data_IF_298624658880
#
_entry.id   IF_298624658880
#
_cell.length_a   1.000
_cell.length_b   1.000
_cell.length_c   1.000
_cell.angle_alpha   90.00
_cell.angle_beta   90.00
_cell.angle_gamma   90.00
#
_symmetry.space_group_name_H-M   'P 1'
#
loop_
_entity.id
_entity.type
_entity.pdbx_description
1 polymer ?
#
# COMPACT_ATOMS: atom_id res chain seq x y z
N UNK A 1 18.78 8.42 -23.32
CA UNK A 1 18.93 9.11 -24.51
C UNK A 1 18.11 7.92 -25.55
N UNK A 2 16.66 8.01 -26.07
CA UNK A 2 16.32 6.92 -27.51
C UNK A 2 17.66 7.26 -28.29
N UNK A 3 18.42 6.37 -28.67
CA UNK A 3 19.40 6.04 -29.98
C UNK A 3 18.80 5.64 -31.48
N UNK A 4 17.23 5.11 -31.29
CA UNK A 4 16.27 4.42 -32.42
C UNK A 4 15.05 4.57 -32.34
N UNK A 5 14.39 5.32 -33.41
CA UNK A 5 13.45 5.49 -33.20
C UNK A 5 12.24 4.48 -33.13
N UNK A 6 13.02 3.39 -34.14
CA UNK A 6 12.20 2.53 -34.44
C UNK A 6 12.21 1.09 -33.81
N UNK A 7 13.11 0.89 -32.64
CA UNK A 7 13.20 0.05 -31.49
C UNK A 7 12.90 0.86 -30.22
N UNK A 8 11.57 1.58 -29.97
CA UNK A 8 11.24 2.56 -28.63
C UNK A 8 11.77 1.50 -27.73
N UNK A 9 11.57 0.25 -27.46
CA UNK A 9 11.56 -1.24 -26.36
C UNK A 9 13.08 -1.13 -26.29
N UNK A 10 14.33 -0.67 -27.18
CA UNK A 10 15.76 -0.49 -26.42
C UNK A 10 15.47 0.76 -25.94
N UNK A 11 14.91 1.70 -25.59
CA UNK A 11 15.29 2.71 -24.44
C UNK A 11 14.69 2.52 -23.09
N UNK A 12 13.77 1.50 -22.88
CA UNK A 12 12.97 0.90 -21.86
C UNK A 12 14.20 0.41 -21.16
N UNK A 13 15.28 1.17 -20.55
CA UNK A 13 16.36 0.24 -19.62
C UNK A 13 16.26 1.44 -18.21
N UNK A 14 16.41 0.57 -17.62
CA UNK A 14 15.73 1.09 -15.62
C UNK A 14 14.64 1.38 -15.05
N UNK A 15 13.63 1.00 -15.40
CA UNK A 15 12.59 1.23 -13.94
C UNK A 15 13.11 1.52 -12.78
N UNK A 16 13.14 2.44 -12.09
CA UNK A 16 13.12 2.88 -10.90
C UNK A 16 13.08 2.07 -9.35
N UNK A 17 13.42 1.07 -8.75
CA UNK A 17 13.14 0.27 -7.65
C UNK A 17 12.49 1.20 -6.66
N UNK A 18 12.31 2.27 -6.67
CA UNK A 18 12.17 3.49 -5.67
C UNK A 18 10.63 2.96 -5.43
N UNK A 19 9.61 2.54 -4.68
CA UNK A 19 8.51 2.87 -4.37
C UNK A 19 7.84 3.68 -3.72
N UNK A 20 7.01 4.96 -4.13
CA UNK A 20 6.73 6.07 -3.82
C UNK A 20 5.09 6.30 -3.04
N UNK A 21 4.47 5.44 -3.79
CA UNK A 21 3.30 5.12 -3.32
C UNK A 21 2.64 4.02 -3.24
N UNK A 22 1.37 3.31 -2.97
CA UNK A 22 1.19 1.57 -2.48
C UNK A 22 -0.54 2.04 -1.80
N UNK A 23 -1.26 0.78 -2.23
CA UNK A 23 -2.90 0.67 -2.11
C UNK A 23 -2.51 -0.01 -0.42
N UNK A 24 -3.70 0.59 -0.03
CA UNK A 24 -3.61 0.06 1.63
C UNK A 24 -4.02 -1.53 1.56
N UNK A 25 -3.08 -2.17 2.30
CA UNK A 25 -3.50 -3.23 2.58
C UNK A 25 -3.14 -3.72 4.19
N UNK A 26 -3.50 -5.17 4.52
CA UNK A 26 -3.45 -5.83 6.00
C UNK A 26 -2.94 -7.18 5.61
N UNK A 27 -3.23 -7.61 7.04
CA UNK A 27 -3.35 -9.52 7.42
C UNK A 27 -4.53 -9.82 6.94
N UNK A 28 -5.79 -9.33 7.28
CA UNK A 28 -7.12 -9.50 6.78
C UNK A 28 -7.40 -9.31 5.44
N UNK A 29 -7.81 -10.32 4.94
CA UNK A 29 -8.64 -10.22 3.33
C UNK A 29 -9.40 -9.16 3.27
N UNK A 30 -9.80 -8.88 4.08
CA UNK A 30 -10.94 -7.36 3.92
C UNK A 30 -10.25 -5.91 4.18
N UNK A 31 -8.85 -5.85 4.15
CA UNK A 31 -7.90 -4.74 3.88
C UNK A 31 -7.87 -4.49 2.24
N UNK A 32 -7.98 -5.63 1.92
CA UNK A 32 -7.22 -5.52 0.59
C UNK A 32 -8.46 -5.17 -0.97
N UNK A 33 -7.68 -4.00 -1.30
CA UNK A 33 -9.13 -3.36 -2.69
C UNK A 33 -9.51 -4.63 -3.63
N UNK A 34 -8.03 -5.73 -3.90
CA UNK A 34 -8.61 -7.40 -4.89
C UNK A 34 -8.23 -8.20 -4.19
N UNK A 35 -8.85 -9.42 -4.57
CA UNK A 35 -8.85 -10.41 -3.89
C UNK A 35 -8.56 -11.53 -5.22
N UNK A 36 -7.14 -12.47 -5.27
CA UNK A 36 -6.19 -12.86 -4.19
C UNK A 36 -5.59 -11.52 -4.30
N UNK A 37 -4.88 -11.35 -2.83
CA UNK A 37 -4.72 -10.00 -2.02
C UNK A 37 -3.21 -9.87 -2.94
N UNK A 38 -3.03 -8.34 -2.78
CA UNK A 38 -1.85 -7.44 -3.42
C UNK A 38 -1.96 -6.37 -3.36
N UNK A 39 -0.96 -5.06 -3.63
CA UNK A 39 -1.05 -4.10 -3.63
C UNK A 39 -0.66 -3.76 -5.21
N UNK A 40 -1.10 -2.37 -5.85
CA UNK A 40 -0.83 -1.68 -6.49
C UNK A 40 0.54 -0.63 -6.52
N UNK A 41 1.63 -0.87 -6.40
CA UNK A 41 2.72 -0.12 -6.01
C UNK A 41 2.82 0.41 -7.38
N UNK A 42 3.05 1.94 -7.06
CA UNK A 42 4.13 3.02 -8.09
C UNK A 42 5.50 3.71 -7.62
N UNK A 43 6.51 3.56 -8.49
CA UNK A 43 7.23 3.63 -8.17
C UNK A 43 8.04 4.76 -9.06
N UNK A 44 9.42 5.40 -8.73
CA UNK A 44 9.37 7.00 -8.65
C UNK A 44 9.75 6.94 -10.03
N UNK A 45 9.66 5.65 -11.11
CA UNK A 45 10.06 6.12 -12.59
C UNK A 45 8.82 6.41 -13.62
N UNK A 46 7.37 6.03 -12.43
CA UNK A 46 6.31 6.48 -12.85
C UNK A 46 5.55 5.03 -13.05
N UNK A 47 6.17 3.87 -13.18
CA UNK A 47 5.76 3.06 -13.35
C UNK A 47 4.41 1.99 -12.14
N UNK A 48 3.83 1.06 -12.94
CA UNK A 48 3.05 1.00 -11.43
C UNK A 48 3.56 -0.43 -11.64
N UNK A 49 3.15 -1.85 -10.84
CA UNK A 49 3.64 -3.13 -10.40
C UNK A 49 2.26 -3.32 -9.66
N UNK A 50 1.78 -4.43 -9.94
CA UNK A 50 0.59 -5.60 -9.18
C UNK A 50 1.60 -6.54 -8.51
N UNK A 51 2.21 -6.19 -6.98
CA UNK A 51 2.52 -7.05 -6.27
C UNK A 51 1.47 -7.81 -5.37
N UNK A 52 2.04 -8.92 -5.69
CA UNK A 52 0.83 -10.00 -4.87
C UNK A 52 1.65 -10.46 -3.75
N UNK A 53 0.95 -9.71 -2.16
CA UNK A 53 1.22 -9.94 -0.90
C UNK A 53 1.60 -11.43 -0.62
N UNK A 54 2.57 -11.51 0.22
CA UNK A 54 3.41 -12.32 0.67
C UNK A 54 3.80 -12.33 1.95
N UNK A 55 3.56 -13.02 3.20
CA UNK A 55 3.66 -12.71 4.64
C UNK A 55 5.34 -12.90 4.99
N UNK A 56 6.03 -13.72 4.34
CA UNK A 56 7.58 -14.03 4.68
C UNK A 56 8.19 -14.00 3.35
N UNK A 57 9.28 -12.65 3.22
CA UNK A 57 10.03 -12.95 1.96
C UNK A 57 9.50 -12.10 0.95
N UNK A 58 8.64 -11.41 1.08
CA UNK A 58 8.23 -11.10 -0.29
C UNK A 58 8.19 -9.48 -0.47
N UNK A 59 7.99 -9.14 -1.49
CA UNK A 59 8.64 -7.73 -2.55
C UNK A 59 7.92 -6.67 -1.38
N UNK A 60 9.10 -6.38 -1.21
CA UNK A 60 8.86 -4.48 -0.92
C UNK A 60 8.40 -3.53 -1.38
N UNK A 61 6.74 -2.57 -1.26
CA UNK A 61 6.17 -2.72 0.19
C UNK A 61 5.71 -3.72 0.47
N UNK A 62 5.06 -5.02 -0.24
CA UNK A 62 3.81 -5.58 -0.10
C UNK A 62 4.17 -6.83 0.60
N UNK A 63 4.77 -6.87 1.68
CA UNK A 63 4.92 -7.76 2.86
C UNK A 63 4.01 -7.98 4.24
N UNK A 64 4.72 -9.03 4.71
CA UNK A 64 3.60 -9.45 6.10
C UNK A 64 4.63 -7.86 7.04
N UNK A 65 5.62 -7.84 6.91
CA UNK A 65 6.02 -6.55 7.97
C UNK A 65 5.21 -5.20 7.59
N UNK A 66 5.25 -4.94 6.60
CA UNK A 66 3.90 -3.82 6.27
C UNK A 66 3.03 -3.96 6.28
N UNK A 67 2.11 -4.89 6.45
CA UNK A 67 1.13 -5.27 6.74
C UNK A 67 0.07 -5.53 8.09
N UNK A 68 1.20 -5.73 8.89
CA UNK A 68 1.43 -5.97 10.37
C UNK A 68 1.47 -4.35 10.88
N UNK A 69 2.51 -3.03 10.16
CA UNK A 69 2.64 -2.18 10.91
C UNK A 69 1.25 -1.22 10.71
N UNK A 70 0.49 -1.36 9.33
CA UNK A 70 -0.43 -0.88 8.43
C UNK A 70 -2.10 -1.44 9.21
N UNK A 71 -1.96 -2.37 9.92
CA UNK A 71 -2.95 -3.16 10.96
C UNK A 71 -2.70 -2.62 12.28
N UNK A 72 -1.24 -2.12 12.62
CA UNK A 72 -1.15 -1.27 13.99
C UNK A 72 -1.37 -0.17 13.87
N UNK A 73 -1.72 0.76 12.70
CA UNK A 73 -2.14 1.84 12.47
C UNK A 73 -3.36 2.19 12.66
N UNK A 74 -3.78 1.06 11.75
CA UNK A 74 -5.47 1.32 11.81
C UNK A 74 -6.34 0.93 13.13
N UNK A 75 -5.30 -0.45 14.22
CA UNK A 75 -6.18 -0.33 15.64
C UNK A 75 -6.17 1.03 15.85
N UNK A 76 -4.88 2.11 16.34
CA UNK A 76 -4.94 2.76 16.89
C UNK A 76 -5.48 4.14 16.55
N UNK A 77 -5.79 4.27 15.22
CA UNK A 77 -6.32 5.35 14.82
C UNK A 77 -8.11 5.08 15.02
N UNK A 78 -8.67 3.70 14.61
CA UNK A 78 -9.78 2.94 15.13
C UNK A 78 -10.34 3.54 16.64
N UNK A 79 -9.37 2.99 17.29
CA UNK A 79 -9.40 3.51 18.90
C UNK A 79 -9.66 4.84 19.34
N UNK A 80 -8.41 5.44 18.62
CA UNK A 80 -8.80 6.80 18.84
C UNK A 80 -9.83 7.63 18.58
N UNK A 81 -10.63 6.96 17.43
CA UNK A 81 -11.49 7.64 16.75
C UNK A 81 -13.12 7.48 17.21
N UNK A 82 -13.14 6.16 17.45
CA UNK A 82 -14.31 5.55 18.63
C UNK A 82 -14.39 5.75 20.01
N UNK A 83 -12.83 6.30 20.44
CA UNK A 83 -13.11 7.00 21.54
C UNK A 83 -13.70 8.68 22.00
N UNK A 84 -13.09 9.39 21.00
CA UNK A 84 -13.58 10.40 20.61
C UNK A 84 -15.45 10.57 20.90
N UNK A 85 -16.06 9.83 19.77
CA UNK A 85 -17.59 9.54 19.58
C UNK A 85 -17.87 9.39 20.73
N UNK A 86 -17.44 8.56 21.79
CA UNK A 86 -18.22 7.89 22.49
C UNK A 86 -18.15 9.47 23.94
N UNK A 87 -16.88 9.94 23.99
CA UNK A 87 -16.60 11.26 24.86
C UNK A 87 -17.65 12.14 24.55
N UNK A 88 -17.93 12.29 23.14
CA UNK A 88 -18.89 13.71 22.56
C UNK A 88 -20.09 13.63 22.79
N UNK A 89 -20.65 12.04 22.63
CA UNK A 89 -22.16 11.52 23.05
C UNK A 89 -22.90 11.69 24.53
N UNK A 90 -21.81 11.87 25.14
CA UNK A 90 -21.62 12.13 26.49
C UNK A 90 -21.93 13.50 27.10
N UNK A 91 -21.31 14.45 26.80
CA UNK A 91 -20.86 15.92 26.16
C UNK A 91 -22.04 16.52 26.03
N UNK A 92 -22.61 15.93 24.82
CA UNK A 92 -24.21 16.66 23.94
C UNK A 92 -25.14 16.28 24.68
N UNK A 93 -25.02 15.51 25.33
CA UNK A 93 -26.65 14.84 26.45
C UNK A 93 -26.54 14.90 27.54
N UNK A 94 -25.79 15.87 28.09
CA UNK A 94 -25.79 17.03 29.23
C UNK A 94 -26.13 18.02 29.45
#
# INVERSE_FOLDING_TARGET
MITDVNNPAASAQAQSSIFVMFDWFGTDTGAFNHIPGGSNVLYMGGHIEFIRYQQTGGTAPTNGVLANVLDAIAAVVSRLLYRQDAQWRVLVQA
#
